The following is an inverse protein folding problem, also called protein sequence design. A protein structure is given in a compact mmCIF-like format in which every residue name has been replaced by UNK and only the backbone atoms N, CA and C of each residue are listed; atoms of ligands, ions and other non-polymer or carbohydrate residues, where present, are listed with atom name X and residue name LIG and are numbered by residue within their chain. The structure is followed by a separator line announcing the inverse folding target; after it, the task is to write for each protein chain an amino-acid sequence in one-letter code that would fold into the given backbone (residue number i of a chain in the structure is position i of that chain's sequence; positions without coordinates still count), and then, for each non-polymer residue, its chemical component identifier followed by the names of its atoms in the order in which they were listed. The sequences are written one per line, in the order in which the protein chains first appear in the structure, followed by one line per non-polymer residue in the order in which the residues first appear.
data_IF_987528702653
#
_entry.id   IF_987528702653
#
_cell.length_a   1.000
_cell.length_b   1.000
_cell.length_c   1.000
_cell.angle_alpha   90.00
_cell.angle_beta   90.00
_cell.angle_gamma   90.00
#
_symmetry.space_group_name_H-M   'P 1'
#
loop_
_entity.id
_entity.type
_entity.pdbx_description
1 polymer ?
#
# COMPACT_ATOMS: atom_id res chain seq x y z
N UNK A 1 -23.98 -7.18 -0.29
CA UNK A 1 -23.23 -7.84 -1.17
C UNK A 1 -22.28 -7.29 -1.89
N UNK A 2 -21.06 -7.74 -1.50
CA UNK A 2 -19.68 -7.02 -2.66
C UNK A 2 -19.94 -7.84 -3.47
N UNK A 3 -19.84 -6.79 -4.94
CA UNK A 3 -20.17 -6.73 -6.53
C UNK A 3 -18.69 -6.14 -7.18
N UNK A 4 -18.88 -7.07 -8.72
CA UNK A 4 -17.98 -6.84 -9.48
C UNK A 4 -17.93 -5.09 -9.67
N UNK A 5 -18.69 -4.65 -9.70
CA UNK A 5 -18.94 -3.08 -10.24
C UNK A 5 -18.48 -2.27 -8.63
N UNK A 6 -18.73 -2.70 -7.94
CA UNK A 6 -18.79 -2.33 -6.52
C UNK A 6 -17.30 -1.75 -6.47
N UNK A 7 -16.46 -2.87 -6.87
CA UNK A 7 -14.73 -3.08 -6.65
C UNK A 7 -14.48 -1.90 -7.51
N UNK A 8 -14.58 -2.23 -8.79
CA UNK A 8 -14.33 -1.22 -9.97
C UNK A 8 -14.66 -0.31 -9.51
N UNK A 9 -15.71 0.44 -9.34
CA UNK A 9 -15.70 1.71 -8.83
C UNK A 9 -14.94 2.51 -7.50
N UNK A 10 -14.93 1.66 -6.81
CA UNK A 10 -13.85 1.87 -5.16
C UNK A 10 -12.82 2.19 -6.09
N UNK A 11 -11.57 1.41 -7.17
CA UNK A 11 -10.92 1.46 -7.14
C UNK A 11 -10.95 2.88 -8.50
N UNK A 12 -12.11 3.47 -9.18
CA UNK A 12 -12.28 4.63 -9.57
C UNK A 12 -12.16 5.98 -8.84
N UNK A 13 -12.64 5.73 -7.40
CA UNK A 13 -13.04 7.15 -6.95
C UNK A 13 -11.67 7.06 -5.80
N UNK A 14 -10.82 6.73 -5.38
CA UNK A 14 -9.56 6.93 -4.55
C UNK A 14 -9.99 6.91 -3.47
N UNK A 15 -11.41 6.09 -2.96
CA UNK A 15 -12.04 5.96 -1.46
C UNK A 15 -11.24 4.49 -0.67
N UNK A 16 -9.78 4.14 -1.46
CA UNK A 16 -9.90 2.98 -1.04
C UNK A 16 -8.52 3.06 0.05
N UNK A 17 -7.76 2.12 0.75
CA UNK A 17 -7.27 2.39 1.90
C UNK A 17 -6.13 1.12 1.63
N UNK A 18 -4.96 1.84 1.15
CA UNK A 18 -3.76 0.28 1.36
C UNK A 18 -2.93 0.20 2.64
N UNK A 19 -2.98 -1.54 2.87
CA UNK A 19 -2.23 -1.80 4.16
C UNK A 19 -0.89 -1.69 3.81
N UNK A 20 -0.23 -1.07 4.83
CA UNK A 20 1.73 -1.10 4.60
C UNK A 20 2.42 -2.44 3.95
N UNK A 21 1.15 -3.92 4.71
CA UNK A 21 1.89 -5.06 4.07
C UNK A 21 1.49 -5.20 2.62
N UNK A 22 0.51 -5.01 2.13
CA UNK A 22 -0.09 -4.66 0.70
C UNK A 22 0.86 -3.70 -0.13
N UNK A 23 1.41 -2.52 0.19
CA UNK A 23 1.69 -1.68 -0.41
C UNK A 23 3.43 -2.04 -0.40
N UNK A 24 3.64 -3.16 0.66
CA UNK A 24 4.70 -3.50 0.65
C UNK A 24 5.23 -4.52 -0.49
N UNK A 25 4.60 -5.32 -0.94
CA UNK A 25 4.72 -6.67 -1.31
C UNK A 25 4.36 -5.93 -3.19
N UNK A 26 3.51 -5.03 -3.14
CA UNK A 26 3.20 -4.35 -4.82
C UNK A 26 4.57 -3.82 -4.81
N UNK A 27 5.80 -2.74 -4.25
CA UNK A 27 6.81 -2.24 -4.35
C UNK A 27 7.76 -3.37 -4.54
N UNK A 28 7.81 -4.66 -4.10
CA UNK A 28 8.75 -4.87 -4.24
C UNK A 28 8.34 -6.20 -5.91
N UNK A 29 7.23 -5.76 -6.25
CA UNK A 29 6.83 -6.14 -7.30
C UNK A 29 6.76 -5.28 -8.19
N UNK A 30 7.47 -3.89 -8.43
CA UNK A 30 7.64 -2.84 -8.69
C UNK A 30 6.49 -2.92 -9.51
N UNK A 31 5.07 -2.44 -8.82
CA UNK A 31 3.96 -2.32 -9.24
C UNK A 31 3.49 -1.24 -9.24
N UNK A 32 3.05 -0.38 -9.45
CA UNK A 32 2.14 0.97 -9.85
C UNK A 32 1.04 0.73 -8.79
N UNK A 33 0.35 1.70 -8.08
CA UNK A 33 -0.87 2.25 -8.36
C UNK A 33 -1.78 2.12 -9.63
N UNK A 34 -1.60 2.79 -10.09
CA UNK A 34 -2.24 2.77 -11.50
C UNK A 34 -2.15 1.54 -12.27
N UNK A 35 -1.05 0.75 -12.21
CA UNK A 35 -1.13 -0.36 -12.72
C UNK A 35 -2.36 -1.46 -11.88
N UNK A 36 -2.36 -1.41 -10.88
CA UNK A 36 -2.83 -2.07 -9.67
C UNK A 36 -4.49 -1.66 -9.75
N UNK A 37 -4.66 -0.42 -10.26
CA UNK A 37 -6.24 -0.04 -10.38
C UNK A 37 -6.75 -0.18 -11.71
N UNK A 38 -6.19 -0.35 -12.58
CA UNK A 38 -6.20 -0.92 -14.26
C UNK A 38 -6.60 -2.24 -14.00
N UNK A 39 -5.86 -2.83 -13.56
CA UNK A 39 -5.87 -4.78 -13.21
C UNK A 39 -6.87 -4.77 -12.44
N UNK A 40 -8.06 -4.28 -11.34
CA UNK A 40 -9.11 -4.44 -10.94
C UNK A 40 -9.69 -3.56 -12.00
N UNK A 41 -9.88 -2.89 -12.74
CA UNK A 41 -10.99 -2.25 -13.46
C UNK A 41 -11.60 -3.25 -14.59
N UNK A 42 -9.97 -3.43 -15.53
CA UNK A 42 -9.87 -4.40 -16.61
C UNK A 42 -9.91 -6.17 -16.28
N UNK A 43 -10.34 -6.09 -15.15
CA UNK A 43 -9.88 -7.65 -14.74
C UNK A 43 -8.51 -8.85 -14.88
N UNK A 44 -7.54 -8.24 -15.50
CA UNK A 44 -6.04 -8.27 -16.17
C UNK A 44 -5.78 -8.68 -14.49
N UNK A 45 -5.01 -10.23 -14.41
CA UNK A 45 -4.52 -10.73 -13.70
C UNK A 45 -3.00 -10.77 -13.60
N UNK A 46 -2.45 -9.74 -12.52
CA UNK A 46 -1.14 -9.39 -12.38
C UNK A 46 0.05 -10.26 -12.02
N UNK A 47 -0.56 -11.16 -11.24
CA UNK A 47 0.13 -12.54 -10.95
C UNK A 47 -0.63 -13.30 -10.61
N UNK A 48 -0.21 -14.64 -10.87
CA UNK A 48 -0.88 -16.04 -10.46
C UNK A 48 -0.10 -17.20 -9.24
N UNK A 49 -0.45 -16.92 -8.34
CA UNK A 49 0.60 -18.12 -7.32
C UNK A 49 -0.74 -19.54 -7.46
N UNK A 50 0.17 -20.79 -7.22
CA UNK A 50 -0.70 -21.90 -7.46
C UNK A 50 -0.88 -21.94 -5.72
N UNK A 51 -2.24 -22.42 -5.89
CA UNK A 51 -2.90 -22.41 -4.34
C UNK A 51 -1.81 -23.40 -3.54
N UNK A 52 -1.31 -22.94 -2.38
CA UNK A 52 -0.64 -23.61 -1.24
C UNK A 52 -1.18 -23.83 0.09
N UNK A 53 -2.59 -23.55 -0.25
CA UNK A 53 -3.45 -23.89 0.89
C UNK A 53 -2.99 -22.88 2.07
N UNK A 54 -2.32 -21.34 2.04
CA UNK A 54 -2.17 -20.79 3.01
C UNK A 54 -3.61 -20.11 3.20
N UNK A 55 -4.01 -20.20 4.71
CA UNK A 55 -4.78 -19.88 5.23
C UNK A 55 -5.36 -18.78 5.38
N UNK A 56 -6.11 -17.76 4.84
CA UNK A 56 -6.83 -16.58 4.93
C UNK A 56 -7.34 -16.38 6.30
N UNK A 57 -6.83 -16.04 7.12
CA UNK A 57 -7.37 -16.36 8.68
C UNK A 57 -8.60 -15.17 8.49
N UNK A 58 -10.04 -16.30 8.77
CA UNK A 58 -11.35 -15.85 9.09
C UNK A 58 -11.80 -15.03 7.96
N UNK A 59 -12.60 -15.65 7.03
CA UNK A 59 -13.69 -15.19 6.64
C UNK A 59 -15.25 -14.99 7.70
N UNK A 60 -14.91 -14.06 8.35
CA UNK A 60 -15.88 -13.59 9.28
C UNK A 60 -17.17 -12.93 8.12
N UNK A 61 -17.91 -13.23 8.03
CA UNK A 61 -19.52 -12.98 7.36
C UNK A 61 -19.57 -11.73 7.59
N UNK A 62 -19.20 -10.47 6.62
CA UNK A 62 -19.27 -9.52 6.38
C UNK A 62 -21.17 -9.10 6.32
N UNK A 63 -21.55 -8.46 7.39
CA UNK A 63 -22.87 -8.14 7.25
C UNK A 63 -23.51 -7.26 6.42
N UNK A 64 -23.85 -7.45 5.52
CA UNK A 64 -24.35 -6.36 4.26
C UNK A 64 -24.99 -5.13 4.42
N UNK A 65 -25.29 -4.50 5.47
CA UNK A 65 -26.50 -3.47 5.80
C UNK A 65 -25.26 -2.17 6.42
N UNK A 66 -23.95 -2.17 6.19
CA UNK A 66 -23.40 -0.93 6.88
C UNK A 66 -21.89 -0.26 5.95
N UNK A 67 -22.11 -0.90 4.36
CA UNK A 67 -21.20 0.01 3.22
C UNK A 67 -20.85 1.13 2.56
N UNK A 68 -20.83 1.68 4.19
CA UNK A 68 -20.33 3.41 4.57
C UNK A 68 -19.62 3.60 5.58
N UNK A 69 -18.99 2.73 6.08
CA UNK A 69 -18.26 2.71 7.34
C UNK A 69 -16.94 1.77 7.16
N UNK A 70 -16.15 2.36 6.80
CA UNK A 70 -14.64 2.48 6.50
C UNK A 70 -14.22 1.17 7.56
N UNK A 71 -14.13 0.35 7.75
CA UNK A 71 -14.00 -1.25 9.01
C UNK A 71 -13.40 -0.13 9.62
N UNK A 72 -13.51 -0.12 10.79
CA UNK A 72 -12.59 0.06 12.13
C UNK A 72 -12.25 -0.83 12.37
N UNK A 73 -12.56 -1.91 12.29
CA UNK A 73 -11.54 -3.49 11.92
C UNK A 73 -10.34 -3.64 11.11
N UNK A 74 -8.93 -3.96 11.91
CA UNK A 74 -8.01 -3.92 11.12
C UNK A 74 -8.60 -5.24 10.44
N UNK A 75 -8.00 -5.22 8.70
CA UNK A 75 -8.08 -6.10 7.52
C UNK A 75 -7.03 -7.54 8.46
N UNK A 76 -5.92 -7.01 8.65
CA UNK A 76 -4.79 -7.87 9.55
C UNK A 76 -5.13 -9.22 10.56
N UNK A 77 -6.18 -8.39 11.90
CA UNK A 77 -5.57 -8.98 12.48
C UNK A 77 -7.22 -9.01 13.35
N UNK A 78 -7.81 -8.29 12.84
CA UNK A 78 -9.40 -8.12 13.12
C UNK A 78 -9.72 -7.21 14.28
N UNK A 79 -9.27 -6.28 14.90
CA UNK A 79 -9.47 -5.74 16.12
C UNK A 79 -9.86 -4.29 15.74
N UNK A 80 -10.90 -3.73 16.33
CA UNK A 80 -11.60 -2.85 16.48
C UNK A 80 -10.69 -1.24 16.19
N UNK A 81 -9.90 -0.70 16.90
CA UNK A 81 -9.01 0.04 17.27
C UNK A 81 -8.08 0.33 16.38
N UNK A 82 -8.14 1.45 15.45
CA UNK A 82 -7.63 1.88 14.12
C UNK A 82 -7.21 3.87 14.94
N UNK A 83 -5.79 4.08 15.16
CA UNK A 83 -5.57 5.72 15.64
C UNK A 83 -5.24 5.97 14.76
N UNK A 84 -5.63 7.55 14.19
CA UNK A 84 -4.58 8.62 13.24
C UNK A 84 -3.35 8.77 13.66
N UNK A 85 -2.24 8.13 12.60
CA UNK A 85 -0.93 9.00 13.03
C UNK A 85 -0.19 9.65 11.96
N UNK A 86 1.00 9.97 12.28
CA UNK A 86 1.90 10.04 10.97
C UNK A 86 3.12 9.54 11.27
N UNK A 87 3.66 8.99 9.70
CA UNK A 87 4.82 7.68 9.92
C UNK A 87 5.91 8.50 8.58
N UNK A 88 6.87 8.08 8.84
CA UNK A 88 8.15 7.72 8.11
C UNK A 88 7.87 6.62 7.13
N UNK A 89 7.04 7.26 5.62
CA UNK A 89 6.88 6.69 4.37
C UNK A 89 8.41 6.06 3.81
N UNK A 90 8.40 4.90 3.04
CA UNK A 90 9.56 5.04 2.39
C UNK A 90 9.23 4.34 1.18
N UNK A 91 9.16 5.23 0.01
CA UNK A 91 8.83 4.57 -1.41
C UNK A 91 10.00 4.25 -1.67
N UNK A 92 10.12 3.21 -2.48
CA UNK A 92 11.05 2.19 -3.14
C UNK A 92 10.24 1.70 -4.87
N UNK A 93 11.40 1.91 -6.05
CA UNK A 93 10.97 2.25 -7.40
C UNK A 93 12.37 1.90 -8.15
N UNK A 94 12.79 0.34 -8.40
CA UNK A 94 13.88 0.44 -8.93
C UNK A 94 14.99 0.15 -7.91
N UNK A 95 15.76 1.02 -8.27
CA UNK A 95 17.20 1.69 -7.23
C UNK A 95 16.92 2.40 -6.63
N UNK A 96 15.56 3.37 -7.12
CA UNK A 96 15.71 4.61 -6.42
C UNK A 96 15.11 4.39 -5.18
N UNK A 97 15.34 5.50 -4.25
CA UNK A 97 14.21 5.40 -2.93
C UNK A 97 14.22 7.28 -2.66
N UNK A 98 12.65 7.35 -1.98
CA UNK A 98 12.08 8.32 -1.76
C UNK A 98 11.69 8.02 -0.21
N UNK A 99 12.04 9.00 0.93
CA UNK A 99 11.77 9.35 1.88
C UNK A 99 10.82 10.27 2.27
N UNK A 100 9.52 9.67 2.80
CA UNK A 100 8.92 11.20 3.09
C UNK A 100 8.21 10.79 4.91
N UNK A 101 8.61 11.48 5.32
CA UNK A 101 8.59 11.96 6.56
C UNK A 101 7.14 12.49 6.87
N UNK A 102 6.37 12.75 8.28
CA UNK A 102 4.50 12.91 8.19
C UNK A 102 3.52 12.43 7.58
N UNK A 103 3.64 11.09 6.88
CA UNK A 103 2.41 11.19 5.89
C UNK A 103 1.78 10.03 6.90
N UNK A 104 0.41 10.81 7.05
CA UNK A 104 -0.72 10.64 7.49
C UNK A 104 -1.17 9.04 7.30
N UNK A 105 -2.08 8.31 8.73
CA UNK A 105 -2.23 7.15 8.51
C UNK A 105 -3.11 6.52 9.39
N UNK A 106 -3.94 5.04 9.50
CA UNK A 106 -4.29 4.82 10.43
C UNK A 106 -3.38 3.64 11.09
N UNK A 107 -3.23 3.54 12.09
CA UNK A 107 -2.42 2.34 13.08
C UNK A 107 -3.37 1.61 13.62
N UNK A 108 -3.20 0.29 13.52
CA UNK A 108 -3.64 -0.84 14.56
C UNK A 108 -2.82 -0.36 15.46
N UNK A 109 -3.64 -0.30 16.62
CA UNK A 109 -3.03 -0.41 18.01
C UNK A 109 -2.83 -1.46 18.77
N UNK A 110 -3.60 -2.59 18.08
CA UNK A 110 -2.52 -4.17 18.83
C UNK A 110 -1.74 -4.58 17.78
N UNK A 111 -1.85 -4.88 16.62
CA UNK A 111 -0.89 -4.97 15.85
C UNK A 111 -0.08 -4.46 15.26
N UNK A 112 -0.15 -3.09 14.98
CA UNK A 112 0.88 -2.07 14.62
C UNK A 112 0.37 -2.13 13.35
N UNK A 113 -0.24 -2.72 12.01
CA UNK A 113 -0.34 -2.80 10.65
C UNK A 113 -0.94 -1.50 10.46
N UNK A 114 -1.10 -0.74 9.59
CA UNK A 114 -0.76 0.68 9.08
C UNK A 114 -1.81 0.78 8.10
N UNK A 115 -2.53 1.49 7.73
CA UNK A 115 -3.01 1.74 6.59
C UNK A 115 -3.31 3.18 5.66
N UNK A 116 -2.88 3.22 4.82
CA UNK A 116 -3.10 4.80 3.83
C UNK A 116 -4.01 4.44 2.85
N UNK A 117 -4.52 6.33 2.34
CA UNK A 117 -5.20 6.46 1.68
C UNK A 117 -4.34 6.30 0.10
N UNK A 118 -5.00 5.82 -0.33
CA UNK A 118 -4.87 5.73 -1.90
C UNK A 118 -4.38 6.94 -2.41
N UNK A 119 -4.72 8.35 -2.31
CA UNK A 119 -4.61 9.32 -2.66
C UNK A 119 -3.40 10.27 -2.02
N UNK A 120 -2.73 9.87 -0.66
CA UNK A 120 -1.56 9.65 -0.27
C UNK A 120 -0.20 9.40 -0.73
N UNK A 121 -0.94 7.90 -1.48
CA UNK A 121 0.49 6.86 -1.96
C UNK A 121 0.37 7.34 -2.94
N UNK A 122 -0.59 8.18 -4.11
CA UNK A 122 -0.54 8.61 -5.68
C UNK A 122 0.34 9.62 -5.24
N UNK A 123 0.28 10.57 -4.78
CA UNK A 123 0.55 11.70 -4.07
C UNK A 123 2.27 11.76 -4.60
N UNK A 124 2.42 10.89 -3.23
CA UNK A 124 4.03 10.37 -2.96
C UNK A 124 4.89 9.72 -4.59
N UNK A 125 3.99 8.71 -4.91
CA UNK A 125 4.61 8.26 -6.57
C UNK A 125 4.71 9.55 -7.42
N UNK A 126 3.91 9.93 -7.57
CA UNK A 126 3.73 11.42 -8.41
C UNK A 126 4.82 12.35 -8.47
N UNK A 127 4.98 12.69 -7.27
CA UNK A 127 6.39 13.21 -6.42
C UNK A 127 8.11 12.60 -6.90
N UNK A 128 7.84 11.19 -6.31
CA UNK A 128 9.23 10.37 -6.77
C UNK A 128 9.41 10.45 -8.45
N UNK A 129 8.33 10.33 -8.55
CA UNK A 129 8.46 10.58 -10.14
C UNK A 129 8.66 11.48 -11.00
N UNK A 130 8.55 13.04 -10.24
CA UNK A 130 8.68 14.03 -10.81
C UNK A 130 10.23 14.11 -10.34
N UNK A 131 10.65 13.90 -9.14
CA UNK A 131 12.12 14.04 -8.77
C UNK A 131 13.16 13.06 -9.29
N UNK A 132 12.87 11.73 -9.93
CA UNK A 132 13.79 10.87 -10.60
C UNK A 132 13.87 11.36 -12.23
N UNK A 133 12.82 12.20 -12.48
CA UNK A 133 12.75 12.73 -13.38
C UNK A 133 13.50 14.22 -13.75
N UNK A 134 13.82 14.64 -12.85
CA UNK A 134 14.60 15.57 -12.98
C UNK A 134 13.68 17.29 -12.84
N UNK A 135 12.23 16.85 -12.74
CA UNK A 135 11.74 17.82 -13.16
C UNK A 135 11.22 19.05 -11.46
N UNK A 136 11.58 18.03 -10.94
CA UNK A 136 11.33 18.37 -8.82
C UNK A 136 12.58 18.34 -8.64
N UNK A 137 13.08 19.45 -7.52
CA UNK A 137 14.14 19.20 -6.73
C UNK A 137 13.71 19.03 -5.49
N UNK A 138 14.37 17.63 -4.50
CA UNK A 138 13.95 17.15 -3.48
C UNK A 138 14.09 18.23 -1.62
N UNK A 139 13.66 18.45 -0.95
CA UNK A 139 13.96 19.16 0.00
C UNK A 139 15.19 18.75 0.66
N UNK A 140 16.23 17.58 1.04
CA UNK A 140 17.20 17.70 0.78
C UNK A 140 17.53 15.47 0.30
N UNK A 141 19.10 16.00 0.03
CA UNK A 141 19.49 14.60 -0.38
C UNK A 141 20.11 13.63 0.47
N UNK A 142 20.59 12.72 1.47
CA UNK A 142 20.90 11.44 1.65
C UNK A 142 22.09 10.74 0.78
N UNK A 143 23.15 10.66 1.04
CA UNK A 143 23.72 9.33 0.70
C UNK A 143 23.02 8.03 1.39
N UNK A 144 23.47 6.94 0.82
CA UNK A 144 22.65 5.66 1.33
C UNK A 144 23.83 5.04 0.89
N UNK A 145 24.55 4.22 2.16
CA UNK A 145 24.93 2.89 1.82
C UNK A 145 24.60 1.99 1.33
N UNK A 146 25.08 1.33 0.28
CA UNK A 146 24.79 0.16 -0.05
C UNK A 146 25.99 -0.73 -0.26
N UNK A 147 25.93 -2.22 0.23
CA UNK A 147 26.80 -3.38 0.04
C UNK A 147 26.50 -4.77 0.10
N UNK A 148 26.96 -5.51 -0.54
CA UNK A 148 26.67 -6.74 -0.84
C UNK A 148 26.98 -8.14 0.19
N UNK A 149 26.56 -8.89 0.58
CA UNK A 149 26.71 -9.57 1.42
C UNK A 149 27.87 -10.58 1.57
N UNK A 150 28.29 -10.87 0.31
CA UNK A 150 29.78 -11.49 -0.25
C UNK A 150 30.46 -10.55 0.36
N UNK A 151 30.50 -8.98 0.25
CA UNK A 151 31.93 -8.27 0.66
C UNK A 151 32.09 -8.14 2.52
N UNK A 152 30.12 -8.54 2.89
CA UNK A 152 30.66 -8.79 4.35
C UNK A 152 30.96 -9.77 4.79
N UNK A 153 31.04 -11.03 4.61
CA UNK A 153 31.51 -11.85 4.93
C UNK A 153 33.15 -12.64 4.80
N UNK A 154 33.53 -12.08 4.29
CA UNK A 154 34.98 -12.61 3.90
C UNK A 154 35.91 -13.11 4.84
#
# INVERSE_FOLDING_TARGET
MITEDWIKQCATTDHDRYSRHADRERQNDDLTLAEIEQALVSGRILEQYPDTGRPCRRSSRIPTSELRAMSQHCAFCGHKHLTAKTTRYIHQQADELLIVDDVPCLACDYCGEQYFDAAVLKAIEAEHSAIVRHCKTPQAVKPVAVESFNALSG
#
